data_IF_447165125230
#
_entry.id   IF_447165125230
#
_cell.length_a   1.000
_cell.length_b   1.000
_cell.length_c   1.000
_cell.angle_alpha   90.00
_cell.angle_beta   90.00
_cell.angle_gamma   90.00
#
_symmetry.space_group_name_H-M   'P 1'
#
loop_
_entity.id
_entity.type
_entity.pdbx_description
1 polymer ?
#
# COMPACT_ATOMS: atom_id res chain seq x y z
N UNK A 1 -14.49 10.74 19.86
CA UNK A 1 -13.06 10.10 20.11
C UNK A 1 -12.66 9.36 19.58
N UNK A 2 -11.73 9.47 18.78
CA UNK A 2 -10.68 8.23 17.89
C UNK A 2 -10.33 7.29 18.55
N UNK A 3 -10.40 6.31 18.24
CA UNK A 3 -9.96 4.88 18.91
C UNK A 3 -8.67 4.63 17.47
N UNK A 4 -7.48 4.48 17.61
CA UNK A 4 -7.08 3.53 16.61
C UNK A 4 -7.47 2.35 16.93
N UNK A 5 -8.30 1.20 16.61
CA UNK A 5 -8.69 0.01 16.79
C UNK A 5 -7.86 -0.63 15.37
N UNK A 6 -7.43 0.12 14.39
CA UNK A 6 -7.18 -0.52 13.29
C UNK A 6 -5.90 0.36 12.73
N UNK A 7 -5.02 0.31 13.63
CA UNK A 7 -3.71 0.60 13.13
C UNK A 7 -2.47 -0.38 12.90
N UNK A 8 -1.62 -0.21 11.86
CA UNK A 8 -0.56 -0.84 11.42
C UNK A 8 0.60 -0.05 11.34
N UNK A 9 2.00 -0.78 11.60
CA UNK A 9 2.94 0.17 11.28
C UNK A 9 4.04 -0.98 10.80
N UNK A 10 4.29 -1.09 10.01
CA UNK A 10 5.32 -1.97 8.86
C UNK A 10 6.51 -1.01 8.35
N UNK A 11 7.48 -1.78 8.57
CA UNK A 11 8.82 -1.40 7.90
C UNK A 11 9.41 -2.60 6.71
N UNK A 12 9.56 -2.31 5.51
CA UNK A 12 10.37 -3.44 4.72
C UNK A 12 10.84 -2.44 3.33
N UNK A 13 11.07 -2.87 2.35
CA UNK A 13 11.49 -2.91 0.96
C UNK A 13 10.42 -3.02 0.23
N UNK A 14 10.25 -1.90 -0.69
CA UNK A 14 9.78 -1.56 -1.67
C UNK A 14 10.23 -2.34 -2.98
N UNK A 15 9.35 -3.54 -3.42
CA UNK A 15 9.79 -4.85 -4.45
C UNK A 15 9.84 -4.06 -6.16
N UNK A 16 8.89 -2.74 -5.92
CA UNK A 16 9.16 -2.51 -7.19
C UNK A 16 8.72 -0.77 -6.97
N UNK A 17 9.04 -0.04 -7.93
CA UNK A 17 8.58 1.55 -7.45
C UNK A 17 7.07 1.60 -7.75
N UNK A 18 6.83 2.12 -6.51
CA UNK A 18 4.64 3.27 -6.93
C UNK A 18 4.55 3.28 -8.45
N UNK A 19 3.74 2.84 -8.24
CA UNK A 19 2.85 2.88 -9.58
C UNK A 19 1.21 3.94 -9.51
N UNK A 20 1.53 5.14 -10.46
CA UNK A 20 -0.15 6.11 -10.24
C UNK A 20 -0.92 4.71 -10.14
N UNK A 21 -2.21 4.88 -9.66
CA UNK A 21 -3.39 4.20 -9.24
C UNK A 21 -4.62 4.83 -9.87
N UNK A 22 -4.84 5.74 -9.31
CA UNK A 22 -5.83 6.69 -9.95
C UNK A 22 -6.04 7.81 -9.09
N UNK A 23 -7.08 8.75 -9.63
CA UNK A 23 -6.88 10.05 -9.28
C UNK A 23 -8.48 10.12 -8.44
N UNK A 24 -8.76 10.72 -7.18
CA UNK A 24 -10.05 11.17 -6.66
C UNK A 24 -10.09 12.42 -5.88
N UNK A 25 -10.79 13.43 -6.34
CA UNK A 25 -11.52 14.47 -6.05
C UNK A 25 -10.19 15.46 -5.67
N UNK A 26 -9.42 15.31 -7.13
CA UNK A 26 -7.91 16.09 -6.97
C UNK A 26 -6.62 15.51 -6.22
N UNK A 27 -6.73 14.37 -5.63
CA UNK A 27 -5.50 13.36 -4.96
C UNK A 27 -5.44 12.16 -5.41
N UNK A 28 -3.82 12.24 -6.21
CA UNK A 28 -3.73 11.08 -6.76
C UNK A 28 -2.92 10.29 -5.58
N UNK A 29 -3.25 8.84 -6.10
CA UNK A 29 -3.23 7.78 -5.09
C UNK A 29 -2.05 6.64 -5.94
N UNK A 30 -1.11 6.38 -5.47
CA UNK A 30 -0.01 5.15 -5.84
C UNK A 30 -0.51 3.88 -5.35
N UNK A 31 -0.13 3.20 -5.62
CA UNK A 31 0.13 1.22 -5.52
C UNK A 31 1.71 0.79 -5.10
N UNK A 32 1.51 0.31 -3.88
CA UNK A 32 2.93 -0.30 -4.22
C UNK A 32 3.16 -1.29 -3.55
N UNK A 33 3.61 -2.58 -3.72
CA UNK A 33 3.85 -3.56 -2.61
C UNK A 33 5.24 -3.30 -1.96
N UNK A 34 4.45 -3.86 -0.38
CA UNK A 34 5.84 -3.71 0.91
C UNK A 34 6.45 -5.15 1.12
N UNK A 35 7.80 -5.38 0.73
CA UNK A 35 8.31 -6.81 1.19
C UNK A 35 8.69 -6.56 2.67
N UNK A 36 7.75 -7.18 3.78
CA UNK A 36 8.25 -7.10 5.00
C UNK A 36 8.73 -8.35 5.34
N UNK A 37 9.95 -8.45 5.65
CA UNK A 37 10.69 -9.25 6.16
C UNK A 37 10.44 -9.94 7.27
N UNK A 38 10.21 -11.61 7.63
CA UNK A 38 9.67 -12.57 8.49
C UNK A 38 11.13 -13.50 8.39
N UNK A 39 10.85 -14.45 9.41
CA UNK A 39 11.85 -15.66 9.89
C UNK A 39 11.64 -16.25 8.75
N UNK A 40 12.82 -16.71 8.71
CA UNK A 40 13.19 -17.85 7.67
C UNK A 40 13.49 -17.32 6.70
N UNK A 41 14.14 -16.42 6.52
CA UNK A 41 14.48 -15.48 4.68
C UNK A 41 13.15 -15.62 3.87
N UNK A 42 11.70 -15.19 4.96
CA UNK A 42 10.70 -15.04 3.86
C UNK A 42 10.73 -13.82 3.62
N UNK A 43 9.47 -13.34 3.03
CA UNK A 43 8.63 -11.99 2.96
C UNK A 43 7.55 -11.81 2.82
N UNK A 44 6.71 -11.02 3.60
CA UNK A 44 5.29 -10.66 2.71
C UNK A 44 5.31 -9.63 2.38
N UNK A 45 4.25 -9.69 0.99
CA UNK A 45 4.92 -8.69 -0.03
C UNK A 45 2.93 -8.53 0.79
N UNK A 46 2.89 -7.24 0.72
CA UNK A 46 1.87 -6.85 1.37
C UNK A 46 1.35 -5.08 0.47
N UNK A 47 -0.18 -5.63 -0.37
CA UNK A 47 -0.49 -4.06 -0.88
C UNK A 47 -1.18 -3.13 -0.12
N UNK A 48 -0.09 -1.70 -0.61
CA UNK A 48 -0.35 -0.08 -0.05
C UNK A 48 -1.14 -0.05 -1.24
N UNK A 49 -1.43 1.40 -0.61
CA UNK A 49 -1.95 2.62 -1.10
C UNK A 49 -1.44 3.81 -0.31
N UNK A 50 -0.86 4.81 -1.13
CA UNK A 50 -0.91 6.19 -0.61
C UNK A 50 -1.07 7.14 -1.50
N UNK A 51 -1.65 8.33 -0.57
CA UNK A 51 -2.23 9.71 -1.62
C UNK A 51 -1.38 10.43 -1.60
N UNK A 52 -1.50 11.88 -1.93
CA UNK A 52 -1.45 13.36 -2.03
C UNK A 52 -0.23 13.24 -1.80
N UNK A 53 0.54 14.03 -1.09
CA UNK A 53 2.26 14.38 -0.91
C UNK A 53 2.97 13.16 -0.90
N UNK A 54 2.40 13.00 -0.22
CA UNK A 54 3.17 11.44 0.41
C UNK A 54 3.45 10.46 -0.36
N UNK A 55 2.84 10.53 -1.28
CA UNK A 55 2.38 9.45 -2.58
C UNK A 55 3.49 9.97 -3.84
N UNK A 56 3.71 11.44 -4.09
CA UNK A 56 4.32 11.86 -4.94
C UNK A 56 5.97 11.56 -4.44
N UNK A 57 5.84 11.95 -3.25
CA UNK A 57 7.55 11.38 -2.62
C UNK A 57 7.57 10.26 -2.89
N UNK A 58 6.81 9.12 -2.64
CA UNK A 58 7.22 7.57 -2.77
C UNK A 58 7.20 7.01 -4.16
N UNK A 59 6.79 8.01 -5.04
CA UNK A 59 7.01 7.39 -6.30
C UNK A 59 8.67 7.87 -6.99
N UNK A 60 9.08 8.48 -6.47
CA UNK A 60 10.41 8.89 -6.63
C UNK A 60 11.71 7.44 -6.08
N UNK A 61 10.67 6.84 -5.03
CA UNK A 61 11.63 5.74 -4.85
C UNK A 61 11.76 5.06 -5.73
N UNK A 62 12.73 4.11 -5.41
CA UNK A 62 13.51 3.20 -6.44
C UNK A 62 13.18 2.08 -5.68
N UNK A 63 13.62 0.38 -6.03
CA UNK A 63 13.18 -0.97 -5.98
C UNK A 63 14.96 -1.24 -5.50
N UNK A 64 13.74 -1.59 -3.83
CA UNK A 64 14.30 -2.10 -2.73
C UNK A 64 15.18 -0.54 -1.72
N UNK A 65 14.38 0.51 -1.70
CA UNK A 65 14.34 1.09 -0.88
C UNK A 65 13.73 0.83 0.31
N UNK A 66 14.33 1.21 1.46
CA UNK A 66 13.89 0.68 2.70
C UNK A 66 12.63 1.87 2.79
N UNK A 67 11.24 1.68 3.36
CA UNK A 67 9.83 2.34 3.54
C UNK A 67 9.39 1.72 5.08
N UNK A 68 9.11 2.65 5.78
CA UNK A 68 7.99 3.02 6.84
C UNK A 68 6.97 3.05 6.76
N UNK A 69 5.79 2.72 7.01
CA UNK A 69 4.76 3.29 6.77
C UNK A 69 3.79 3.31 7.86
N UNK A 70 2.72 3.63 8.64
CA UNK A 70 1.76 3.71 9.57
C UNK A 70 0.40 4.45 8.74
N UNK A 71 -0.68 3.27 8.99
CA UNK A 71 -2.08 3.31 8.20
C UNK A 71 -2.68 2.19 8.94
N UNK A 72 -3.92 2.18 7.97
CA UNK A 72 -4.81 1.34 8.46
C UNK A 72 -5.26 -0.38 7.74
N UNK A 73 -5.56 -1.16 7.94
CA UNK A 73 -5.92 -2.41 7.20
C UNK A 73 -7.38 -1.79 6.70
N UNK A 74 -7.59 -2.20 5.30
CA UNK A 74 -9.21 -1.79 4.56
C UNK A 74 -9.25 -2.59 3.65
N UNK A 75 -10.38 -2.92 3.41
CA UNK A 75 -11.13 -4.29 2.67
C UNK A 75 -11.65 -2.87 1.35
N UNK A 76 -11.78 -3.43 -0.07
CA UNK A 76 -12.92 -2.95 -0.78
C UNK A 76 -13.06 -3.85 -1.90
N UNK A 77 -14.34 -3.53 -2.05
CA UNK A 77 -15.04 -4.75 -3.11
C UNK A 77 -14.96 -4.56 -4.51
N UNK A 78 -14.68 -5.27 -5.02
CA UNK A 78 -14.31 -5.03 -6.70
C UNK A 78 -14.97 -6.17 -7.80
N UNK A 79 -15.15 -5.81 -9.07
CA UNK A 79 -15.69 -6.39 -9.85
C UNK A 79 -14.59 -7.28 -10.49
N UNK A 80 -14.66 -8.63 -10.73
CA UNK A 80 -13.60 -9.17 -11.67
C UNK A 80 -14.72 -10.15 -12.54
N UNK A 81 -14.29 -9.52 -13.95
CA UNK A 81 -14.49 -10.45 -15.27
C UNK A 81 -14.18 -11.82 -15.10
N UNK A 82 -15.09 -12.65 -15.13
CA UNK A 82 -14.46 -13.82 -15.97
C UNK A 82 -15.11 -14.47 -16.75
N UNK A 83 -14.74 -15.57 -17.22
CA UNK A 83 -15.55 -16.16 -18.25
C UNK A 83 -16.66 -16.65 -18.19
N UNK A 84 -17.21 -17.01 -16.90
CA UNK A 84 -18.38 -16.99 -16.17
C UNK A 84 -19.48 -15.65 -16.19
N UNK A 85 -19.06 -14.76 -15.91
CA UNK A 85 -19.42 -13.21 -15.92
C UNK A 85 -18.50 -11.93 -15.21
N UNK A 86 -19.53 -11.36 -14.58
CA UNK A 86 -19.18 -10.45 -13.26
C UNK A 86 -18.69 -11.44 -12.16
N UNK A 87 -17.96 -11.29 -11.48
CA UNK A 87 -18.07 -11.93 -10.05
C UNK A 87 -17.40 -10.69 -8.62
N UNK A 88 -18.05 -10.92 -7.99
CA UNK A 88 -17.81 -9.79 -6.49
C UNK A 88 -16.49 -10.18 -5.90
N UNK A 89 -15.48 -9.57 -5.73
CA UNK A 89 -14.38 -9.93 -4.80
C UNK A 89 -13.81 -8.81 -3.35
N UNK A 90 -13.09 -9.31 -2.82
CA UNK A 90 -13.04 -8.60 -1.78
C UNK A 90 -11.30 -8.57 -1.73
N UNK A 91 -10.76 -7.75 -1.46
CA UNK A 91 -9.41 -7.10 -1.64
C UNK A 91 -9.07 -6.58 0.14
N UNK A 92 -7.83 -6.55 0.35
CA UNK A 92 -7.31 -5.96 1.42
C UNK A 92 -6.01 -5.68 0.89
N UNK A 93 -5.70 -4.30 1.65
CA UNK A 93 -5.02 -3.24 1.68
C UNK A 93 -4.62 -2.81 2.56
N UNK A 94 -3.38 -2.00 2.48
CA UNK A 94 -3.08 -1.26 3.74
C UNK A 94 -2.85 0.54 3.19
N UNK A 95 -4.05 1.17 4.11
CA UNK A 95 -4.18 2.72 2.98
C UNK A 95 -3.20 3.23 4.42
N UNK A 96 -1.89 3.52 3.69
CA UNK A 96 -0.84 4.53 4.31
C UNK A 96 -1.49 5.96 4.71
N UNK A 97 -1.11 6.53 6.02
CA UNK A 97 -1.65 7.75 6.61
C UNK A 97 -0.30 8.36 6.34
N UNK A 98 0.80 7.76 7.09
CA UNK A 98 2.61 8.35 6.44
C UNK A 98 3.13 7.39 6.33
N UNK A 99 4.06 7.70 5.87
CA UNK A 99 5.17 7.64 5.30
C UNK A 99 6.72 7.86 5.85
N UNK A 100 7.47 6.96 5.62
CA UNK A 100 8.76 7.70 6.28
C UNK A 100 10.16 7.23 4.78
N UNK A 101 10.37 7.94 3.81
CA UNK A 101 10.71 7.22 2.59
C UNK A 101 11.86 8.51 2.62
N UNK A 102 13.00 7.67 1.93
CA UNK A 102 13.10 6.65 2.32
C UNK A 102 13.76 6.45 3.43
N UNK A 103 13.77 5.27 4.70
CA UNK A 103 14.17 4.71 5.85
C UNK A 103 15.82 4.81 5.88
N UNK A 104 15.95 5.29 6.49
CA UNK A 104 18.00 5.09 6.78
C UNK A 104 18.02 3.67 8.01
#
# INVERSE_FOLDING_TARGET
>A
MEHNANQITLRGNLSAPPTFSHENHGKQFYRFFLAVPRAFQRADYLPCILWGRTAQEASRCHTRDKIGITGRLQSRVYTKLTEEGAEERTAYEISALTAQIPMD
#
